data_IF_147713523942
#
_entry.id   IF_147713523942
#
_cell.length_a   1.000
_cell.length_b   1.000
_cell.length_c   1.000
_cell.angle_alpha   90.00
_cell.angle_beta   90.00
_cell.angle_gamma   90.00
#
_symmetry.space_group_name_H-M   'P 1'
#
loop_
_entity.id
_entity.type
_entity.pdbx_description
1 polymer ?
#
# COMPACT_ATOMS: atom_id res chain seq x y z
N UNK A 1 0.96 39.66 -19.87
CA UNK A 1 -0.73 39.76 -19.60
C UNK A 1 -0.94 38.51 -18.37
N UNK A 2 -1.02 38.94 -17.13
CA UNK A 2 -1.49 38.61 -16.06
C UNK A 2 -2.92 37.61 -16.48
N UNK A 3 -2.33 35.84 -17.14
CA UNK A 3 -3.31 35.24 -17.72
C UNK A 3 -3.07 33.75 -16.31
N UNK A 4 -3.72 33.39 -15.36
CA UNK A 4 -3.60 32.64 -14.36
C UNK A 4 -3.04 30.95 -14.79
N UNK A 5 -2.55 31.19 -16.21
CA UNK A 5 -1.89 29.58 -17.06
C UNK A 5 -0.72 29.94 -17.61
N UNK A 6 -0.21 31.15 -17.49
CA UNK A 6 1.29 31.68 -17.84
C UNK A 6 2.28 31.15 -16.74
N UNK A 7 3.15 30.92 -17.21
CA UNK A 7 4.12 30.06 -16.02
C UNK A 7 5.32 30.56 -16.94
N UNK A 8 6.66 30.85 -16.09
CA UNK A 8 7.83 31.21 -16.04
C UNK A 8 8.35 30.24 -14.88
N UNK A 9 9.45 29.49 -15.69
CA UNK A 9 9.95 28.04 -14.71
C UNK A 9 11.44 28.12 -15.72
N UNK A 10 12.56 28.30 -14.47
CA UNK A 10 13.68 27.93 -15.64
C UNK A 10 14.28 26.26 -15.33
N UNK A 11 14.82 25.93 -16.69
CA UNK A 11 14.67 24.40 -16.21
C UNK A 11 15.50 23.13 -15.77
N UNK A 12 16.37 24.49 -14.99
CA UNK A 12 16.75 23.72 -14.42
C UNK A 12 16.55 23.70 -12.63
N UNK A 13 14.80 24.08 -12.57
CA UNK A 13 14.38 23.65 -11.06
C UNK A 13 13.67 22.41 -11.60
N UNK A 14 13.37 22.04 -12.39
CA UNK A 14 12.93 20.43 -12.74
C UNK A 14 13.84 19.00 -12.78
N UNK A 15 15.42 19.48 -12.40
CA UNK A 15 16.73 19.00 -11.98
C UNK A 15 16.38 18.33 -10.95
N UNK A 16 15.78 18.91 -10.26
CA UNK A 16 14.90 18.64 -8.26
C UNK A 16 14.18 17.54 -7.84
N UNK A 17 13.22 17.65 -9.10
CA UNK A 17 12.24 16.53 -9.00
C UNK A 17 12.77 15.31 -9.53
N UNK A 18 12.55 14.18 -8.85
CA UNK A 18 12.66 12.91 -9.43
C UNK A 18 12.58 12.39 -10.93
N UNK A 19 13.43 11.78 -11.92
CA UNK A 19 12.24 11.53 -13.44
C UNK A 19 12.41 13.27 -14.32
N UNK A 20 12.94 14.31 -13.20
CA UNK A 20 12.80 15.56 -14.28
C UNK A 20 11.28 15.97 -15.11
N UNK A 21 10.20 15.37 -14.67
CA UNK A 21 9.11 16.02 -15.17
C UNK A 21 8.78 17.65 -15.40
N UNK A 22 8.27 17.86 -16.80
CA UNK A 22 8.28 19.23 -16.78
C UNK A 22 7.20 19.85 -15.91
N UNK A 23 7.07 19.64 -14.76
CA UNK A 23 5.88 20.13 -13.54
C UNK A 23 5.79 22.03 -13.58
N UNK A 24 6.02 22.91 -14.27
CA UNK A 24 5.72 24.39 -14.32
C UNK A 24 4.83 24.70 -13.66
N UNK A 25 3.69 23.93 -13.18
CA UNK A 25 2.73 24.19 -11.88
C UNK A 25 3.27 24.19 -10.86
N UNK A 26 4.11 23.65 -10.35
CA UNK A 26 4.87 23.18 -9.29
C UNK A 26 5.06 24.43 -8.50
N UNK A 27 4.86 24.56 -7.05
CA UNK A 27 4.88 25.57 -6.36
C UNK A 27 6.16 25.51 -5.74
N UNK A 28 7.29 26.55 -5.13
CA UNK A 28 8.63 26.71 -4.88
C UNK A 28 8.10 25.83 -3.70
N UNK A 29 7.24 25.86 -2.91
CA UNK A 29 7.40 24.80 -1.36
C UNK A 29 6.94 23.72 -1.71
N UNK A 30 7.18 23.07 -2.94
CA UNK A 30 6.48 21.42 -3.64
C UNK A 30 7.99 20.91 -4.20
N UNK A 31 8.92 22.53 -4.46
CA UNK A 31 10.08 22.16 -5.57
C UNK A 31 11.14 22.02 -3.77
N UNK A 32 10.63 22.56 -3.32
CA UNK A 32 11.80 22.70 -2.15
C UNK A 32 11.82 21.42 -1.40
N UNK A 33 10.66 21.16 -1.02
CA UNK A 33 10.27 19.87 -0.48
C UNK A 33 11.23 18.20 -1.13
N UNK A 34 10.99 18.56 -2.64
CA UNK A 34 11.93 17.61 -2.54
C UNK A 34 13.52 17.73 -2.93
N UNK A 35 13.77 18.66 -2.81
CA UNK A 35 15.18 19.01 -2.38
C UNK A 35 15.41 18.93 -0.80
N UNK A 36 15.11 19.13 0.06
CA UNK A 36 15.34 19.31 1.03
C UNK A 36 14.51 18.54 2.56
N UNK A 37 13.72 17.83 1.86
CA UNK A 37 12.96 16.49 2.74
C UNK A 37 13.62 15.22 2.42
N UNK A 38 13.20 14.74 3.14
CA UNK A 38 13.64 12.60 2.93
C UNK A 38 12.96 12.22 2.19
N UNK A 39 13.39 11.13 1.79
CA UNK A 39 12.70 10.49 0.54
C UNK A 39 12.46 9.38 1.46
N UNK A 40 10.63 8.43 1.24
CA UNK A 40 9.71 8.14 1.69
C UNK A 40 10.71 6.59 1.64
N UNK A 41 11.68 6.13 1.06
CA UNK A 41 12.47 5.26 1.04
C UNK A 41 13.48 4.91 2.21
N UNK A 42 13.79 6.42 3.04
CA UNK A 42 14.69 6.38 4.08
C UNK A 42 13.76 5.96 5.43
N UNK A 43 12.26 6.26 5.28
CA UNK A 43 11.67 5.86 6.57
C UNK A 43 11.06 4.33 6.29
N UNK A 44 10.95 3.83 5.26
CA UNK A 44 10.43 2.68 5.07
C UNK A 44 11.18 2.03 3.65
N UNK A 45 10.80 0.30 3.75
CA UNK A 45 11.10 -0.22 2.46
C UNK A 45 10.21 -0.82 1.43
N UNK A 46 9.71 0.40 0.42
CA UNK A 46 8.74 0.19 -0.77
C UNK A 46 8.90 -1.69 -1.15
N UNK A 47 8.48 -2.48 -1.52
CA UNK A 47 8.63 -3.74 -2.45
C UNK A 47 7.36 -4.10 -2.92
N UNK A 48 7.45 -4.87 -3.85
CA UNK A 48 7.01 -5.62 -4.92
C UNK A 48 6.83 -6.91 -4.68
N UNK A 49 5.40 -7.31 -4.39
CA UNK A 49 5.19 -8.74 -3.90
C UNK A 49 5.37 -9.76 -5.27
N UNK A 50 5.07 -11.19 -4.68
CA UNK A 50 4.81 -11.97 -5.64
C UNK A 50 3.94 -11.98 -7.01
N UNK A 51 4.30 -12.82 -7.73
CA UNK A 51 3.39 -12.99 -8.96
C UNK A 51 2.76 -14.39 -8.94
N UNK A 52 1.79 -14.91 -9.10
CA UNK A 52 1.11 -16.07 -8.97
C UNK A 52 1.22 -16.92 -10.19
N UNK A 53 1.21 -16.37 -11.19
CA UNK A 53 1.19 -16.53 -12.82
C UNK A 53 -0.19 -17.26 -13.30
N UNK A 54 -0.63 -17.75 -12.51
CA UNK A 54 -2.56 -18.27 -12.27
C UNK A 54 -3.01 -17.75 -11.08
N UNK A 55 -3.32 -16.49 -11.04
CA UNK A 55 -4.68 -16.37 -9.88
C UNK A 55 -5.61 -17.59 -9.53
N UNK A 56 -5.99 -17.97 -10.82
CA UNK A 56 -7.47 -19.04 -11.04
C UNK A 56 -7.06 -20.15 -10.12
N UNK A 57 -5.66 -20.74 -10.39
CA UNK A 57 -5.55 -21.79 -9.55
C UNK A 57 -4.73 -21.50 -7.94
N UNK A 58 -4.42 -20.46 -7.41
CA UNK A 58 -3.83 -20.06 -6.54
C UNK A 58 -4.46 -19.01 -5.49
N UNK A 59 -5.18 -18.37 -5.52
CA UNK A 59 -6.34 -17.35 -5.32
C UNK A 59 -7.61 -17.73 -5.00
N UNK A 60 -8.40 -17.41 -4.17
CA UNK A 60 -9.78 -17.18 -4.25
C UNK A 60 -9.73 -16.13 -3.10
N UNK A 61 -11.52 -16.11 -3.60
CA UNK A 61 -12.34 -15.27 -2.53
C UNK A 61 -12.33 -15.66 -0.95
N UNK A 62 -12.05 -15.10 0.24
CA UNK A 62 -12.52 -15.98 1.31
C UNK A 62 -13.41 -16.45 1.69
N UNK A 63 -14.85 -16.31 1.03
CA UNK A 63 -15.78 -16.72 1.02
C UNK A 63 -16.08 -18.28 0.44
N UNK A 64 -14.64 -18.10 -0.83
CA UNK A 64 -15.16 -19.50 -1.51
C UNK A 64 -14.07 -20.75 -0.63
N UNK A 65 -13.42 -20.49 0.31
CA UNK A 65 -12.96 -21.30 0.74
C UNK A 65 -12.86 -21.88 2.07
N UNK A 66 -12.64 -22.86 2.77
CA UNK A 66 -12.90 -23.71 4.36
C UNK A 66 -12.30 -22.89 5.00
N UNK A 67 -13.58 -22.25 5.88
CA UNK A 67 -13.05 -21.68 6.98
C UNK A 67 -11.70 -22.67 8.02
N UNK A 68 -12.52 -23.49 8.09
CA UNK A 68 -11.60 -24.63 8.99
C UNK A 68 -9.50 -24.75 8.62
N UNK A 69 -9.93 -24.35 7.36
CA UNK A 69 -8.61 -24.88 6.70
C UNK A 69 -7.67 -22.79 6.54
N UNK A 70 -8.55 -22.21 6.74
CA UNK A 70 -8.18 -20.38 6.61
C UNK A 70 -7.74 -20.46 7.76
N UNK A 71 -6.53 -19.11 7.85
CA UNK A 71 -5.69 -18.27 8.90
C UNK A 71 -6.05 -16.83 8.55
N UNK A 72 -6.90 -16.02 8.93
CA UNK A 72 -6.91 -14.95 9.21
C UNK A 72 -6.42 -13.44 10.20
N UNK A 73 -5.58 -14.23 11.23
CA UNK A 73 -4.89 -14.30 12.51
C UNK A 73 -3.92 -14.53 12.63
N UNK A 74 -2.52 -15.32 11.02
CA UNK A 74 -1.32 -15.52 11.23
C UNK A 74 -0.20 -14.54 11.58
N UNK A 75 0.76 -14.62 12.40
CA UNK A 75 1.16 -13.54 12.47
C UNK A 75 2.78 -13.31 11.82
N UNK A 76 3.28 -14.58 11.58
CA UNK A 76 4.51 -14.66 10.87
C UNK A 76 4.40 -15.52 10.10
N UNK A 77 5.90 -15.61 9.29
CA UNK A 77 5.72 -17.00 8.01
C UNK A 77 6.22 -18.18 9.11
N UNK A 78 6.90 -18.55 10.12
CA UNK A 78 7.28 -19.74 10.73
C UNK A 78 6.15 -20.09 11.76
N UNK A 79 4.99 -19.22 11.93
CA UNK A 79 3.74 -19.37 12.17
C UNK A 79 2.56 -20.08 10.89
N UNK A 80 2.66 -19.71 9.95
CA UNK A 80 2.08 -20.01 8.96
C UNK A 80 2.88 -21.63 8.59
N UNK A 81 3.79 -21.59 8.15
CA UNK A 81 4.81 -23.08 8.12
C UNK A 81 4.42 -24.00 9.15
N UNK A 82 4.21 -23.55 10.19
CA UNK A 82 3.98 -24.67 11.31
C UNK A 82 2.56 -24.93 11.46
N UNK A 83 1.67 -24.12 10.99
CA UNK A 83 0.09 -24.47 10.65
C UNK A 83 -0.57 -25.33 10.26
N UNK A 84 -1.59 -25.89 10.12
CA UNK A 84 -2.16 -26.97 9.27
C UNK A 84 -2.98 -25.88 8.17
N UNK A 85 -2.85 -25.00 8.39
CA UNK A 85 -3.75 -23.74 7.49
C UNK A 85 -3.36 -23.69 5.84
N UNK A 86 -4.24 -23.50 4.92
CA UNK A 86 -4.05 -23.57 3.29
C UNK A 86 -4.05 -22.41 3.12
N UNK A 87 -4.94 -21.44 3.65
CA UNK A 87 -5.50 -20.31 2.95
C UNK A 87 -4.98 -18.98 4.30
N UNK A 88 -4.26 -18.09 3.20
CA UNK A 88 -3.76 -17.08 4.08
C UNK A 88 -4.41 -15.67 3.59
N UNK A 89 -4.82 -14.73 3.87
CA UNK A 89 -4.75 -13.12 3.52
C UNK A 89 -3.98 -13.00 2.28
N UNK A 90 -4.20 -12.37 1.30
CA UNK A 90 -3.61 -12.06 0.08
C UNK A 90 -3.99 -10.55 -0.45
N UNK A 91 -2.60 -9.48 -0.20
CA UNK A 91 -3.18 -8.37 -0.97
C UNK A 91 -2.70 -8.15 -2.17
N UNK A 92 -3.87 -7.91 -3.08
CA UNK A 92 -4.12 -7.86 -4.17
C UNK A 92 -4.25 -6.68 -4.60
N UNK A 93 -4.20 -5.35 -4.13
CA UNK A 93 -5.01 -4.18 -4.50
C UNK A 93 -5.96 -3.98 -4.10
N UNK A 94 -6.73 -3.61 -5.30
CA UNK A 94 -8.00 -3.40 -5.62
C UNK A 94 -8.16 -2.06 -5.87
N UNK A 95 -9.73 -1.78 -5.79
CA UNK A 95 -10.16 -0.67 -5.84
C UNK A 95 -9.95 0.68 -5.12
N UNK A 96 -10.01 2.26 -5.23
CA UNK A 96 -9.90 3.21 -4.58
C UNK A 96 -9.81 3.46 -3.02
N UNK A 97 -9.40 2.98 -1.88
CA UNK A 97 -10.05 2.94 -0.78
C UNK A 97 -8.86 3.45 0.03
N UNK A 98 -8.80 4.67 0.85
CA UNK A 98 -7.90 5.17 1.96
C UNK A 98 -8.08 4.15 3.23
N UNK A 99 -6.73 4.45 4.01
CA UNK A 99 -6.86 3.47 5.31
C UNK A 99 -7.06 2.02 5.34
N UNK A 100 -7.86 1.53 5.19
CA UNK A 100 -7.98 0.33 6.08
C UNK A 100 -9.23 -0.73 4.47
N UNK A 101 -9.19 -1.60 4.27
CA UNK A 101 -9.99 -2.81 3.15
C UNK A 101 -9.26 -3.24 2.07
N UNK A 102 -10.34 -3.65 1.16
CA UNK A 102 -9.82 -4.38 0.18
C UNK A 102 -9.32 -5.50 0.77
N UNK A 103 -9.32 -6.92 1.44
CA UNK A 103 -9.14 -7.71 2.28
C UNK A 103 -10.04 -9.08 1.80
N UNK A 104 -10.61 -9.21 0.17
CA UNK A 104 -11.41 -9.89 -0.16
C UNK A 104 -10.60 -11.39 -0.81
N UNK A 105 -9.30 -11.29 -1.16
CA UNK A 105 -8.49 -12.23 -1.70
C UNK A 105 -7.71 -13.01 -0.39
N UNK A 106 -7.52 -14.36 -0.75
CA UNK A 106 -6.97 -15.51 0.02
C UNK A 106 -5.50 -16.02 -0.63
N UNK A 107 -4.65 -16.70 -0.58
CA UNK A 107 -3.72 -17.00 -1.18
C UNK A 107 -3.58 -18.81 -0.82
N UNK A 108 -3.31 -19.70 -1.39
CA UNK A 108 -2.89 -21.11 -1.04
C UNK A 108 -1.52 -20.68 -0.98
N UNK A 109 -0.86 -21.25 0.78
CA UNK A 109 0.21 -20.68 0.84
C UNK A 109 0.63 -21.96 2.06
N UNK A 110 0.25 -23.07 2.11
CA UNK A 110 0.19 -24.07 2.47
C UNK A 110 1.52 -24.89 2.30
N UNK A 111 2.11 -25.13 2.99
CA UNK A 111 3.59 -25.27 3.74
C UNK A 111 4.79 -24.33 2.69
N UNK A 112 4.74 -23.28 3.37
CA UNK A 112 5.50 -21.95 2.93
C UNK A 112 5.13 -21.73 1.19
N UNK A 113 4.06 -21.92 0.67
CA UNK A 113 3.39 -22.05 -0.75
C UNK A 113 4.43 -22.57 -1.28
N UNK A 114 4.58 -24.26 -1.55
CA UNK A 114 5.49 -24.73 -2.13
C UNK A 114 4.90 -25.20 -3.32
N UNK A 115 3.12 -25.05 -3.59
CA UNK A 115 2.89 -25.11 -4.75
C UNK A 115 2.67 -24.13 -5.67
N UNK A 116 3.01 -22.60 -4.99
CA UNK A 116 3.38 -21.74 -5.75
C UNK A 116 4.36 -21.59 -6.44
N UNK A 117 5.36 -21.71 -5.26
CA UNK A 117 6.70 -21.17 -5.63
C UNK A 117 7.16 -22.66 -6.81
N UNK A 118 6.93 -23.99 -6.80
CA UNK A 118 6.83 -25.28 -7.72
C UNK A 118 6.86 -24.78 -9.04
N UNK A 119 5.30 -23.43 -9.34
CA UNK A 119 5.12 -23.62 -10.41
C UNK A 119 5.81 -22.56 -11.54
N UNK A 120 5.94 -23.43 -12.67
CA UNK A 120 7.17 -22.52 -13.43
C UNK A 120 6.88 -21.01 -13.85
N UNK A 121 5.16 -20.69 -13.74
CA UNK A 121 4.56 -19.20 -14.46
C UNK A 121 4.99 -18.46 -12.93
N UNK A 122 5.24 -18.44 -11.98
CA UNK A 122 5.39 -17.79 -10.26
C UNK A 122 6.82 -17.51 -10.47
N UNK A 123 6.61 -16.28 -9.50
CA UNK A 123 7.96 -15.55 -9.25
C UNK A 123 7.51 -14.49 -7.94
N UNK A 124 8.52 -15.30 -7.05
CA UNK A 124 8.10 -15.08 -5.82
C UNK A 124 9.49 -13.82 -5.20
N UNK A 125 8.82 -12.77 -4.61
CA UNK A 125 9.52 -11.31 -4.56
C UNK A 125 9.69 -11.36 -3.08
N UNK A 126 10.82 -10.94 -2.77
CA UNK A 126 10.51 -10.43 -1.24
C UNK A 126 9.69 -10.96 -0.19
N UNK A 127 10.00 -12.63 0.13
CA UNK A 127 9.73 -13.53 0.87
C UNK A 127 9.70 -13.15 2.21
N UNK A 128 10.71 -12.71 2.38
CA UNK A 128 11.28 -11.78 3.86
C UNK A 128 10.05 -10.96 4.36
N UNK A 129 9.57 -10.35 3.73
CA UNK A 129 8.34 -9.06 3.84
C UNK A 129 7.14 -9.75 3.59
N UNK A 130 6.67 -10.94 3.28
CA UNK A 130 5.27 -11.53 3.73
C UNK A 130 5.12 -11.86 5.23
N UNK A 131 3.52 -11.81 5.94
CA UNK A 131 2.86 -11.93 7.06
C UNK A 131 3.47 -11.04 7.86
N UNK A 132 4.30 -9.62 7.11
CA UNK A 132 4.39 -8.66 8.08
C UNK A 132 3.49 -7.23 7.91
N UNK A 133 3.55 -6.41 9.05
CA UNK A 133 2.22 -5.45 8.84
C UNK A 133 3.06 -4.08 7.63
N UNK A 134 2.20 -3.81 7.01
CA UNK A 134 2.67 -2.62 6.02
C UNK A 134 1.62 -1.65 5.26
N UNK A 135 2.12 -0.88 4.64
CA UNK A 135 1.16 0.04 4.33
C UNK A 135 1.07 0.17 2.66
N UNK A 136 0.20 -0.40 2.09
CA UNK A 136 -0.01 -0.60 0.57
C UNK A 136 -0.90 -0.19 -0.39
N UNK A 137 -0.66 0.31 -1.28
CA UNK A 137 -1.14 0.76 -2.44
C UNK A 137 -1.71 -0.04 -3.62
N UNK A 138 -2.33 0.26 -4.25
CA UNK A 138 -2.85 -0.53 -5.85
C UNK A 138 -2.14 -0.04 -6.70
N UNK A 139 -1.38 -0.88 -7.47
CA UNK A 139 -0.03 -0.82 -8.22
C UNK A 139 -0.94 0.44 -10.06
N UNK A 140 -1.92 -0.54 -10.15
CA UNK A 140 -2.93 0.06 -11.37
C UNK A 140 -4.12 0.86 -10.47
N UNK A 141 -4.31 2.15 -10.61
CA UNK A 141 -5.40 2.92 -10.54
C UNK A 141 -6.24 3.82 -11.41
N UNK A 142 -7.28 4.02 -11.98
CA UNK A 142 -7.87 4.82 -13.03
C UNK A 142 -8.01 6.21 -12.15
N UNK A 143 -7.38 6.98 -11.16
CA UNK A 143 -7.58 7.79 -10.57
C UNK A 143 -6.45 8.43 -9.51
N UNK A 144 -6.86 8.88 -8.09
CA UNK A 144 -5.88 9.00 -7.28
C UNK A 144 -5.71 7.67 -6.51
N UNK A 145 -3.91 7.50 -6.29
CA UNK A 145 -3.45 6.97 -5.33
C UNK A 145 -3.95 6.71 -4.20
N UNK A 146 -3.94 5.34 -3.28
CA UNK A 146 -4.49 5.64 -1.48
C UNK A 146 -3.82 4.27 -1.24
N UNK A 147 -3.56 4.46 0.03
CA UNK A 147 -2.57 3.89 0.70
C UNK A 147 -3.40 3.26 2.14
N UNK A 148 -3.65 1.71 2.07
CA UNK A 148 -4.54 1.25 3.53
C UNK A 148 -3.49 0.43 3.78
N UNK A 149 -3.81 0.34 5.23
CA UNK A 149 -3.07 -0.65 6.49
C UNK A 149 -3.46 -1.92 6.36
N UNK A 150 -2.18 -2.44 5.90
CA UNK A 150 -2.47 -4.33 6.34
C UNK A 150 -1.37 -4.46 7.33
N UNK A 151 -2.85 -5.75 8.47
CA UNK A 151 -1.74 -6.63 9.37
C UNK A 151 -1.16 -6.94 9.17
N UNK A 152 -0.37 -7.79 10.13
CA UNK A 152 0.51 -8.88 10.19
C UNK A 152 -0.54 -10.12 9.33
N UNK A 153 0.18 -11.42 8.70
CA UNK A 153 -0.44 -12.27 8.14
C UNK A 153 -1.14 -12.27 7.15
N UNK A 154 -0.43 -10.98 5.93
CA UNK A 154 -0.72 -11.21 4.52
C UNK A 154 0.75 -11.85 3.50
N UNK A 155 0.35 -12.26 3.20
CA UNK A 155 1.11 -12.34 1.46
C UNK A 155 0.73 -11.23 0.52
N UNK A 156 1.59 -10.39 -0.39
CA UNK A 156 1.41 -9.36 -0.96
C UNK A 156 1.38 -10.01 -2.58
N UNK A 157 0.63 -9.14 -3.46
CA UNK A 157 0.89 -9.24 -5.09
C UNK A 157 1.58 -8.26 -5.42
N UNK A 158 2.27 -8.56 -6.61
CA UNK A 158 2.95 -7.08 -7.67
C UNK A 158 1.90 -6.26 -8.08
N UNK A 159 0.50 -6.03 -7.84
CA UNK A 159 -0.59 -5.11 -7.57
C UNK A 159 -0.77 -4.52 -6.47
N UNK A 160 -0.16 -5.46 -5.56
CA UNK A 160 -0.42 -5.01 -3.90
C UNK A 160 0.57 -4.30 -3.10
N UNK A 161 1.19 -3.94 -4.33
CA UNK A 161 2.84 -3.35 -3.77
C UNK A 161 2.58 -2.26 -2.18
N UNK A 162 3.62 -2.64 -1.84
CA UNK A 162 3.68 -2.30 0.09
C UNK A 162 4.96 -1.82 0.35
N UNK A 163 4.60 -0.58 1.62
CA UNK A 163 5.78 -0.46 2.19
C UNK A 163 6.19 -0.96 3.75
N UNK A 164 7.13 -1.50 3.91
CA UNK A 164 7.53 -2.00 5.36
C UNK A 164 8.70 -1.36 6.26
N UNK A 165 7.96 -1.00 7.41
CA UNK A 165 8.91 -0.34 8.49
C UNK A 165 8.29 -0.73 9.94
N UNK A 166 8.68 -0.16 11.24
CA UNK A 166 8.45 -0.57 12.19
C UNK A 166 6.78 0.52 12.21
N UNK A 167 6.11 0.20 13.14
CA UNK A 167 4.73 0.35 13.56
C UNK A 167 4.55 1.75 13.37
N UNK A 168 5.65 2.69 14.68
CA UNK A 168 5.15 3.79 14.38
C UNK A 168 5.54 4.60 12.95
N UNK A 169 6.59 4.55 12.32
CA UNK A 169 6.90 5.15 11.04
C UNK A 169 5.71 4.51 9.90
N UNK A 170 5.46 3.04 10.13
CA UNK A 170 4.20 3.09 9.11
C UNK A 170 2.92 3.90 9.44
N UNK A 171 2.43 4.20 10.80
CA UNK A 171 1.61 4.92 10.74
C UNK A 171 2.10 6.53 10.11
N UNK A 172 3.05 6.82 10.78
CA UNK A 172 3.06 8.62 10.24
C UNK A 172 3.42 8.82 8.27
N UNK A 173 3.64 7.39 7.67
CA UNK A 173 3.91 7.19 6.68
C UNK A 173 2.73 7.27 5.60
N UNK A 174 1.74 6.75 6.40
CA UNK A 174 0.36 6.41 5.78
C UNK A 174 -0.43 7.49 5.80
N UNK A 175 -0.23 8.65 7.17
CA UNK A 175 -0.65 9.71 7.19
C UNK A 175 0.12 10.17 5.89
N UNK A 176 0.85 10.73 5.68
CA UNK A 176 1.83 11.80 4.69
C UNK A 176 1.36 10.92 3.65
N UNK A 177 1.10 10.18 3.17
CA UNK A 177 0.98 9.33 1.81
C UNK A 177 -0.38 9.80 1.37
N UNK A 178 -1.04 9.60 2.70
CA UNK A 178 -2.83 9.82 2.35
C UNK A 178 -2.91 11.50 2.35
N UNK A 179 -2.06 12.19 2.19
CA UNK A 179 -2.10 13.96 2.62
C UNK A 179 -2.37 14.18 0.84
N UNK A 180 -3.26 15.57 0.79
CA UNK A 180 -3.91 16.21 -0.06
C UNK A 180 -2.00 16.62 -1.16
N UNK A 181 -1.35 17.07 -0.17
CA UNK A 181 0.41 16.89 -0.46
C UNK A 181 0.77 16.03 -1.43
N UNK A 182 0.98 14.89 -0.86
CA UNK A 182 1.45 14.00 -1.78
C UNK A 182 0.67 13.40 -2.87
N UNK A 183 -0.53 13.63 -2.59
CA UNK A 183 -1.81 13.22 -3.59
C UNK A 183 -1.06 14.32 -4.99
N UNK A 184 -0.68 15.67 -4.99
CA UNK A 184 -0.15 16.22 -5.71
C UNK A 184 1.27 15.49 -6.21
N UNK A 185 2.09 15.70 -5.18
CA UNK A 185 3.25 14.80 -5.71
C UNK A 185 3.39 13.38 -6.60
N UNK A 186 2.46 12.51 -5.90
CA UNK A 186 1.61 11.50 -7.05
C UNK A 186 1.15 11.74 -8.30
N UNK A 187 0.65 13.21 -8.82
CA UNK A 187 0.10 13.03 -9.81
C UNK A 187 1.20 13.87 -10.54
N UNK A 188 2.21 14.65 -10.38
CA UNK A 188 3.31 14.83 -10.68
C UNK A 188 4.58 13.66 -11.22
N UNK A 189 4.57 12.83 -10.35
CA UNK A 189 5.33 11.64 -10.72
C UNK A 189 4.84 10.43 -11.67
N UNK A 190 3.61 10.25 -11.37
CA UNK A 190 2.65 9.41 -11.87
C UNK A 190 2.00 9.76 -12.80
N UNK A 191 2.09 10.27 -13.90
CA UNK A 191 0.96 11.31 -14.76
C UNK A 191 0.50 10.02 -15.44
N UNK A 192 0.59 8.56 -15.15
CA UNK A 192 -0.17 7.32 -15.37
C UNK A 192 -0.92 6.75 -14.85
N UNK A 193 -1.61 5.95 -14.91
CA UNK A 193 -1.85 5.08 -14.26
C UNK A 193 -1.53 4.10 -13.04
N UNK A 194 -0.21 4.08 -13.33
CA UNK A 194 1.21 3.08 -13.37
C UNK A 194 1.32 3.88 -11.82
N UNK A 195 1.43 3.39 -10.66
CA UNK A 195 2.20 4.21 -9.85
C UNK A 195 3.28 2.85 -9.24
N UNK A 196 4.35 2.92 -9.40
CA UNK A 196 5.67 1.85 -9.38
C UNK A 196 6.53 2.10 -8.01
N UNK A 197 7.06 1.59 -7.48
CA UNK A 197 7.50 1.34 -6.13
C UNK A 197 8.63 1.80 -6.09
N UNK A 198 9.99 2.18 -7.72
CA UNK A 198 10.49 3.28 -7.63
C UNK A 198 10.58 5.05 -7.87
N UNK A 199 8.97 5.11 -7.90
CA UNK A 199 8.42 6.23 -7.77
C UNK A 199 7.68 6.95 -6.44
N UNK A 200 6.96 5.75 -5.84
CA UNK A 200 6.70 5.99 -4.33
C UNK A 200 8.10 5.83 -3.54
N UNK A 201 8.92 5.85 -3.49
CA UNK A 201 10.12 5.50 -2.87
C UNK A 201 10.96 6.73 -2.66
N UNK A 202 10.40 7.73 -4.18
CA UNK A 202 10.99 9.21 -4.21
C UNK A 202 10.59 10.10 -3.40
N UNK A 203 8.95 9.94 -2.67
CA UNK A 203 8.09 11.12 -2.33
C UNK A 203 8.83 11.43 -1.15
N UNK A 204 8.94 12.89 -1.24
CA UNK A 204 9.29 13.64 -0.27
C UNK A 204 8.35 13.59 1.26
N UNK A 205 9.19 12.78 2.26
CA UNK A 205 8.52 12.92 3.51
C UNK A 205 8.75 13.94 4.16
N UNK A 206 8.34 14.83 4.71
CA UNK A 206 8.00 16.13 5.34
C UNK A 206 7.97 15.51 6.93
N UNK A 207 9.05 15.31 8.19
CA UNK A 207 8.66 14.74 9.07
C UNK A 207 9.06 16.15 10.09
N UNK A 208 8.05 16.08 11.11
CA UNK A 208 7.88 16.74 12.39
C UNK A 208 7.59 16.48 13.63
N UNK A 209 8.62 15.81 14.67
CA UNK A 209 8.33 15.52 15.41
C UNK A 209 7.59 16.01 16.33
N UNK A 210 7.34 17.11 16.57
CA UNK A 210 6.04 17.64 17.62
C UNK A 210 4.76 17.03 17.08
N UNK A 211 4.83 17.29 16.08
CA UNK A 211 3.01 16.95 15.08
C UNK A 211 2.95 15.21 15.21
N UNK A 212 4.16 14.62 15.39
CA UNK A 212 4.36 12.88 14.76
C UNK A 212 2.94 12.59 15.89
N UNK A 213 3.19 12.61 17.38
CA UNK A 213 1.97 11.71 17.87
C UNK A 213 0.27 12.27 17.73
N UNK A 214 -0.13 13.71 17.31
CA UNK A 214 -1.11 13.95 16.65
C UNK A 214 -1.18 13.25 15.10
N UNK A 215 -0.43 13.18 14.64
CA UNK A 215 -0.95 12.64 13.22
C UNK A 215 -1.00 11.00 13.54
N UNK A 216 -0.05 10.25 14.41
CA UNK A 216 -0.48 8.83 14.08
C UNK A 216 -1.81 8.57 15.06
N UNK A 217 -2.19 9.32 15.69
CA UNK A 217 -3.20 9.56 17.07
C UNK A 217 -4.54 9.89 15.46
N UNK A 218 -4.64 11.04 14.80
CA UNK A 218 -5.49 10.87 13.83
C UNK A 218 -5.50 9.46 12.44
N UNK A 219 -3.91 8.98 12.14
CA UNK A 219 -3.87 8.17 11.51
C UNK A 219 -4.83 6.63 12.31
N UNK A 220 -4.99 6.47 13.29
CA UNK A 220 -5.35 5.53 13.97
C UNK A 220 -6.86 5.81 13.96
N UNK A 221 -7.46 6.87 13.83
CA UNK A 221 -8.78 6.98 13.91
C UNK A 221 -9.48 6.89 12.64
N UNK A 222 -8.57 7.40 11.69
CA UNK A 222 -9.26 7.19 10.61
C UNK A 222 -8.78 5.56 10.21
N UNK A 223 -8.02 4.85 10.46
CA UNK A 223 -7.97 3.43 10.61
C UNK A 223 -9.24 2.86 10.74
N UNK A 224 -9.60 2.89 12.09
CA UNK A 224 -10.53 2.58 12.72
C UNK A 224 -12.10 3.03 12.18
N UNK A 225 -11.88 3.83 11.48
CA UNK A 225 -13.50 4.29 11.02
C UNK A 225 -13.88 3.80 9.53
N UNK A 226 -12.56 3.43 9.36
CA UNK A 226 -12.51 2.75 7.30
C UNK A 226 -12.49 1.23 7.57
N UNK A 227 -12.08 0.48 9.34
CA UNK A 227 -12.46 -0.99 9.66
C UNK A 227 -13.69 -0.82 9.85
N UNK A 228 -14.39 -0.38 10.07
CA UNK A 228 -15.63 -0.02 10.92
C UNK A 228 -16.95 -0.21 9.82
N UNK A 229 -16.34 0.13 8.49
CA UNK A 229 -17.09 1.23 7.30
C UNK A 229 -16.36 -0.57 6.79
N UNK A 230 -15.49 -1.09 6.19
CA UNK A 230 -15.61 -2.24 5.64
C UNK A 230 -15.48 -3.60 5.95
N UNK A 231 -16.27 -3.47 7.75
CA UNK A 231 -16.41 -5.00 8.36
C UNK A 231 -17.99 -4.70 8.70
N UNK A 232 -19.04 -3.74 8.06
CA UNK A 232 -20.55 -3.58 7.97
C UNK A 232 -20.82 -4.33 6.97
N UNK A 233 -20.04 -4.41 6.03
CA UNK A 233 -19.96 -5.23 4.79
C UNK A 233 -19.71 -6.88 4.34
N UNK A 234 -20.69 -7.53 3.83
CA UNK A 234 -20.38 -8.94 3.85
C UNK A 234 -19.36 -9.49 3.13
N UNK A 235 -18.73 -8.15 2.51
CA UNK A 235 -17.20 -8.62 1.57
C UNK A 235 -16.00 -8.78 2.83
N UNK A 236 -16.23 -8.38 3.94
CA UNK A 236 -15.04 -8.66 5.13
C UNK A 236 -15.34 -10.07 5.76
N UNK A 237 -14.62 -10.76 6.04
CA UNK A 237 -14.64 -11.82 7.14
C UNK A 237 -14.75 -11.73 8.42
N UNK A 238 -14.18 -9.98 8.88
CA UNK A 238 -14.57 -9.99 10.05
C UNK A 238 -16.18 -9.57 10.22
N UNK A 239 -17.15 -9.17 9.25
CA UNK A 239 -18.49 -9.19 9.51
C UNK A 239 -19.16 -9.77 10.17
N UNK A 240 -20.04 -9.10 10.80
CA UNK A 240 -21.26 -9.40 11.90
C UNK A 240 -22.50 -9.26 11.79
N UNK A 241 -22.71 -7.96 11.26
CA UNK A 241 -24.33 -7.24 10.65
C UNK A 241 -24.01 -6.41 10.27
N UNK A 242 -24.99 -6.06 9.20
CA UNK A 242 -25.10 -4.82 9.04
C UNK A 242 -25.35 -3.56 9.74
N UNK A 243 -24.87 -2.03 9.28
CA UNK A 243 -24.74 -1.11 10.16
C UNK A 243 -26.68 -0.83 10.71
N UNK A 244 -27.55 -1.22 9.20
CA UNK A 244 -28.80 -1.00 9.79
C UNK A 244 -29.62 -1.92 10.00
N UNK A 245 -29.31 -3.10 10.43
CA UNK A 245 -30.00 -3.67 11.24
C UNK A 245 -29.73 -4.19 12.46
#
# INVERSE_FOLDING_TARGET
PDCGWFYRRDAETFKQIPGTPIAYWASDALLDAFANAKQLNEFGKPRQGLATGENARFVREWWEVDDQKSSYSCCSLEESVSSAYKWFPYNKGGDFRKWYGNNECVINWEDDGNSVREYSGSVIRNPDCYFRPSITWSKISSGSIAFRFKPAGHVFDVAGTSVFSDAESLKYLQGACNSSVIMRVASMLSPTLNFEVGQIATYPIIQNEELEPSVNSTVDSCRELSKTDWDSFETSWDFKRHPLL
#
